data_IF_371482378427
#
_entry.id   IF_371482378427
#
_cell.length_a   1.000
_cell.length_b   1.000
_cell.length_c   1.000
_cell.angle_alpha   90.00
_cell.angle_beta   90.00
_cell.angle_gamma   90.00
#
_symmetry.space_group_name_H-M   'P 1'
#
loop_
_entity.id
_entity.type
_entity.pdbx_description
1 polymer ?
#
# COMPACT_ATOMS: atom_id res chain seq x y z
N UNK A 1 -31.70 -66.10 6.03
CA UNK A 1 -31.87 -67.82 6.40
C UNK A 1 -33.06 -68.13 5.55
N UNK A 2 -33.42 -68.90 4.72
CA UNK A 2 -34.58 -69.17 4.27
C UNK A 2 -34.78 -70.98 5.39
N UNK A 3 -36.11 -70.81 6.02
CA UNK A 3 -36.76 -71.58 6.38
C UNK A 3 -36.60 -72.98 5.66
N UNK A 4 -36.67 -74.00 5.50
CA UNK A 4 -37.04 -75.18 4.96
C UNK A 4 -37.81 -75.73 5.38
N UNK A 5 -39.44 -75.47 4.93
CA UNK A 5 -40.58 -75.54 5.39
C UNK A 5 -40.78 -76.92 5.23
N UNK A 6 -40.66 -77.96 5.89
CA UNK A 6 -40.59 -79.61 6.08
C UNK A 6 -41.94 -79.56 6.03
N UNK A 7 -42.83 -80.34 5.01
CA UNK A 7 -43.96 -80.92 4.61
C UNK A 7 -43.85 -82.14 5.50
N UNK A 8 -45.18 -81.63 6.43
CA UNK A 8 -45.17 -83.19 6.67
C UNK A 8 -46.11 -84.40 6.13
N UNK A 9 -45.50 -85.20 5.85
CA UNK A 9 -46.10 -86.25 5.02
C UNK A 9 -47.00 -87.19 5.58
N UNK A 10 -48.47 -86.68 5.35
CA UNK A 10 -49.27 -87.28 6.19
C UNK A 10 -49.76 -88.84 5.64
N UNK A 11 -49.43 -89.90 6.18
CA UNK A 11 -49.10 -91.30 5.11
C UNK A 11 -50.30 -91.77 5.96
N UNK A 12 -51.23 -91.80 4.83
CA UNK A 12 -52.53 -92.61 5.11
C UNK A 12 -52.73 -94.17 4.52
N UNK A 13 -52.95 -94.90 5.22
CA UNK A 13 -53.38 -96.12 4.84
C UNK A 13 -53.71 -96.60 3.42
N UNK A 14 -53.60 -96.97 2.70
CA UNK A 14 -53.55 -96.97 0.98
C UNK A 14 -54.75 -98.12 1.59
N UNK A 15 -54.84 -99.23 2.43
CA UNK A 15 -55.86 -100.20 2.74
C UNK A 15 -57.05 -100.07 3.51
N UNK A 16 -56.98 -99.15 4.41
CA UNK A 16 -57.67 -98.79 5.26
C UNK A 16 -57.94 -97.24 5.68
N UNK A 17 -57.10 -96.43 5.40
CA UNK A 17 -57.35 -95.13 5.36
C UNK A 17 -57.08 -95.05 6.87
N UNK A 18 -56.59 -95.44 7.81
CA UNK A 18 -55.82 -95.30 8.91
C UNK A 18 -54.44 -94.06 8.56
N UNK A 19 -54.52 -93.77 9.53
CA UNK A 19 -52.86 -93.05 10.09
C UNK A 19 -51.87 -94.12 10.10
N UNK A 20 -50.64 -94.46 9.25
CA UNK A 20 -49.80 -95.20 9.46
C UNK A 20 -48.70 -94.51 10.49
N UNK A 21 -48.56 -95.51 11.24
CA UNK A 21 -46.96 -94.89 12.00
C UNK A 21 -45.55 -95.48 11.40
N UNK A 22 -44.55 -94.90 11.41
CA UNK A 22 -43.25 -94.87 10.88
C UNK A 22 -42.09 -95.74 11.58
N UNK A 23 -41.92 -97.16 11.06
CA UNK A 23 -40.64 -97.50 12.13
C UNK A 23 -39.28 -96.58 12.24
N UNK A 24 -38.98 -96.80 13.58
CA UNK A 24 -37.85 -96.25 14.17
C UNK A 24 -36.53 -96.20 13.42
N UNK A 25 -36.38 -96.87 11.88
CA UNK A 25 -35.36 -96.78 10.78
C UNK A 25 -35.86 -96.03 9.51
N UNK A 26 -37.19 -95.35 10.04
CA UNK A 26 -37.35 -94.65 8.68
C UNK A 26 -37.76 -94.87 7.68
N UNK A 27 -37.73 -96.39 7.25
CA UNK A 27 -37.52 -97.36 6.13
C UNK A 27 -39.21 -98.27 5.83
N UNK A 28 -39.95 -98.20 6.94
CA UNK A 28 -41.30 -98.97 6.58
C UNK A 28 -42.14 -97.94 7.53
N UNK A 29 -43.86 -97.87 6.76
CA UNK A 29 -44.38 -97.75 7.44
C UNK A 29 -45.86 -98.33 7.60
N UNK A 30 -46.07 -98.75 8.87
CA UNK A 30 -46.93 -100.16 8.97
C UNK A 30 -47.91 -99.08 9.68
N UNK A 31 -49.66 -99.78 9.01
CA UNK A 31 -50.47 -99.22 9.87
C UNK A 31 -51.19 -100.07 10.84
N UNK A 32 -51.68 -99.90 12.23
CA UNK A 32 -51.59 -100.25 13.29
C UNK A 32 -53.24 -100.86 13.12
N UNK A 33 -54.13 -99.94 12.29
CA UNK A 33 -55.22 -100.81 12.24
C UNK A 33 -55.86 -101.89 11.22
N UNK A 34 -54.79 -102.13 10.45
CA UNK A 34 -55.12 -103.44 9.17
C UNK A 34 -53.98 -104.01 9.22
N UNK A 35 -52.75 -103.80 10.12
CA UNK A 35 -51.33 -104.68 10.02
C UNK A 35 -50.80 -104.36 7.74
N UNK A 36 -51.49 -103.34 7.57
CA UNK A 36 -50.74 -103.44 5.89
C UNK A 36 -49.47 -102.54 6.44
N UNK A 37 -48.34 -103.13 5.82
CA UNK A 37 -46.82 -102.64 5.65
C UNK A 37 -46.48 -101.86 4.16
N UNK A 38 -45.83 -100.86 4.50
CA UNK A 38 -45.13 -100.48 3.20
C UNK A 38 -43.67 -99.83 3.19
N UNK A 39 -42.58 -100.17 2.20
CA UNK A 39 -41.60 -99.89 1.99
C UNK A 39 -41.11 -98.44 2.08
N UNK A 40 -40.52 -97.32 2.10
CA UNK A 40 -40.21 -95.85 1.81
C UNK A 40 -38.71 -96.00 1.63
N UNK A 41 -38.66 -95.85 -0.07
CA UNK A 41 -37.06 -95.99 -0.43
C UNK A 41 -36.87 -94.49 -0.85
N UNK A 42 -35.31 -94.01 -0.41
CA UNK A 42 -34.95 -92.78 -0.34
C UNK A 42 -34.31 -92.95 -1.80
N UNK A 43 -34.37 -92.04 -2.53
CA UNK A 43 -34.15 -91.28 -3.85
C UNK A 43 -32.66 -90.94 -3.95
N UNK A 44 -31.81 -91.76 -4.39
CA UNK A 44 -30.61 -91.07 -4.29
C UNK A 44 -30.33 -89.80 -5.37
N UNK A 45 -30.91 -90.41 -6.37
CA UNK A 45 -30.88 -89.85 -7.60
C UNK A 45 -31.34 -88.33 -7.54
N UNK A 46 -32.36 -87.97 -6.93
CA UNK A 46 -33.10 -86.65 -6.26
C UNK A 46 -32.01 -85.44 -5.76
N UNK A 47 -31.04 -86.35 -4.88
CA UNK A 47 -29.80 -85.99 -3.82
C UNK A 47 -28.50 -85.07 -4.77
N UNK A 48 -28.25 -86.27 -5.65
CA UNK A 48 -26.88 -85.80 -6.61
C UNK A 48 -27.54 -85.14 -7.84
N UNK A 49 -28.97 -84.48 -8.12
CA UNK A 49 -29.38 -83.81 -9.08
C UNK A 49 -29.19 -82.28 -8.35
N UNK A 50 -29.60 -82.74 -6.76
CA UNK A 50 -29.93 -80.98 -6.10
C UNK A 50 -28.08 -80.47 -5.62
N UNK A 51 -27.10 -81.46 -5.58
CA UNK A 51 -25.72 -81.11 -5.04
C UNK A 51 -24.94 -80.58 -6.28
N UNK A 52 -25.30 -81.14 -7.46
CA UNK A 52 -24.86 -80.64 -9.14
C UNK A 52 -25.58 -79.47 -9.48
N UNK A 53 -26.80 -79.22 -8.85
CA UNK A 53 -27.80 -77.64 -9.40
C UNK A 53 -26.61 -76.63 -8.26
N UNK A 54 -26.39 -76.53 -6.84
CA UNK A 54 -25.69 -76.03 -6.21
C UNK A 54 -24.42 -75.65 -6.55
N UNK A 55 -23.95 -76.71 -6.58
CA UNK A 55 -22.34 -76.51 -7.36
C UNK A 55 -22.48 -75.81 -8.72
N UNK A 56 -22.92 -76.08 -9.30
CA UNK A 56 -23.11 -74.87 -10.58
C UNK A 56 -23.54 -73.86 -10.35
N UNK A 57 -24.58 -73.70 -9.49
CA UNK A 57 -24.49 -72.21 -9.28
C UNK A 57 -24.07 -71.43 -8.68
N UNK A 58 -23.07 -72.26 -8.31
CA UNK A 58 -21.52 -71.15 -7.29
C UNK A 58 -20.61 -71.02 -8.32
N UNK A 59 -20.65 -72.20 -9.24
CA UNK A 59 -19.25 -71.66 -10.40
C UNK A 59 -19.94 -70.52 -10.92
N UNK A 60 -21.02 -70.23 -11.40
CA UNK A 60 -22.13 -69.27 -12.50
C UNK A 60 -21.75 -68.21 -11.33
N UNK A 61 -21.61 -67.96 -10.21
CA UNK A 61 -22.05 -66.50 -8.94
C UNK A 61 -20.35 -66.48 -9.43
N UNK A 62 -19.10 -67.34 -9.24
CA UNK A 62 -18.00 -67.35 -9.21
C UNK A 62 -17.41 -66.92 -10.83
N UNK A 63 -17.65 -67.16 -11.45
CA UNK A 63 -17.53 -66.48 -12.79
C UNK A 63 -18.59 -65.05 -13.22
N UNK A 64 -19.16 -64.78 -12.48
CA UNK A 64 -19.85 -63.24 -12.66
C UNK A 64 -19.29 -62.97 -12.25
N UNK A 65 -18.31 -62.74 -10.72
CA UNK A 65 -17.72 -61.60 -10.08
C UNK A 65 -16.40 -61.34 -10.38
N UNK A 66 -15.84 -63.25 -11.21
CA UNK A 66 -14.40 -62.34 -11.92
C UNK A 66 -14.86 -61.95 -12.90
N UNK A 67 -15.76 -61.96 -13.45
CA UNK A 67 -16.39 -60.58 -14.87
C UNK A 67 -16.37 -59.39 -14.58
N UNK A 68 -16.91 -59.05 -13.66
CA UNK A 68 -17.25 -57.78 -12.91
C UNK A 68 -16.10 -57.52 -12.33
N UNK A 69 -15.41 -58.04 -11.74
CA UNK A 69 -13.68 -57.27 -11.59
C UNK A 69 -12.77 -57.07 -12.55
N UNK A 70 -12.80 -57.86 -13.36
CA UNK A 70 -12.19 -57.71 -14.72
C UNK A 70 -12.77 -56.47 -15.38
N UNK A 71 -13.81 -56.53 -15.75
CA UNK A 71 -14.89 -54.91 -16.00
C UNK A 71 -14.06 -53.47 -15.17
N UNK A 72 -14.39 -53.89 -13.77
CA UNK A 72 -14.21 -52.80 -13.05
C UNK A 72 -12.55 -52.48 -13.33
N UNK A 73 -11.72 -53.38 -12.92
CA UNK A 73 -10.32 -53.16 -13.72
C UNK A 73 -9.96 -52.53 -15.04
N UNK A 74 -10.63 -52.83 -15.91
CA UNK A 74 -10.61 -52.44 -17.70
C UNK A 74 -11.39 -50.59 -16.84
N UNK A 75 -12.45 -50.83 -17.15
CA UNK A 75 -12.75 -49.20 -16.09
C UNK A 75 -11.89 -48.46 -15.71
N UNK A 76 -11.30 -48.68 -14.42
CA UNK A 76 -10.33 -47.97 -13.71
C UNK A 76 -9.21 -48.13 -14.73
N UNK A 77 -8.18 -49.19 -15.32
CA UNK A 77 -7.22 -48.65 -16.24
C UNK A 77 -7.43 -48.13 -17.01
N UNK A 78 -8.58 -47.58 -17.85
CA UNK A 78 -9.06 -46.97 -18.97
C UNK A 78 -9.34 -45.46 -18.09
N UNK A 79 -10.22 -45.25 -17.20
CA UNK A 79 -9.92 -44.20 -16.58
C UNK A 79 -8.35 -43.12 -16.09
N UNK A 80 -7.27 -44.26 -15.17
CA UNK A 80 -6.30 -44.00 -15.40
C UNK A 80 -5.34 -43.67 -16.40
N UNK A 81 -5.70 -44.08 -17.53
CA UNK A 81 -5.07 -43.86 -18.78
C UNK A 81 -5.36 -42.26 -19.44
N UNK A 82 -6.77 -42.16 -19.04
CA UNK A 82 -7.46 -41.02 -19.50
C UNK A 82 -6.95 -39.70 -18.49
N UNK A 83 -7.15 -39.87 -17.57
CA UNK A 83 -6.34 -38.60 -16.67
C UNK A 83 -4.55 -38.98 -16.60
N UNK A 84 -4.21 -39.69 -17.17
CA UNK A 84 -2.37 -39.54 -17.27
C UNK A 84 -2.51 -38.87 -18.72
N UNK A 85 -3.12 -39.34 -19.64
CA UNK A 85 -3.35 -38.01 -20.97
C UNK A 85 -3.49 -36.75 -20.93
N UNK A 86 -4.62 -36.69 -20.17
CA UNK A 86 -4.84 -34.91 -20.35
C UNK A 86 -3.58 -34.58 -18.91
N UNK A 87 -3.21 -35.17 -18.10
CA UNK A 87 -2.07 -34.80 -17.46
C UNK A 87 -0.84 -34.63 -18.23
N UNK A 88 -0.74 -35.03 -18.95
CA UNK A 88 0.65 -35.14 -19.96
C UNK A 88 -0.13 -33.95 -21.25
N UNK A 89 -1.16 -33.81 -21.67
CA UNK A 89 -1.86 -32.60 -22.71
C UNK A 89 -1.53 -31.26 -21.66
N UNK A 90 -1.96 -31.63 -20.51
CA UNK A 90 -1.77 -30.07 -19.80
C UNK A 90 -0.13 -30.11 -19.63
N UNK A 91 0.56 -30.65 -19.22
CA UNK A 91 2.46 -30.80 -19.28
C UNK A 91 2.86 -30.65 -20.42
N UNK A 92 2.08 -30.47 -21.50
CA UNK A 92 3.06 -30.45 -22.81
C UNK A 92 2.86 -29.19 -22.95
N UNK A 93 1.21 -28.04 -23.02
CA UNK A 93 0.47 -27.02 -22.90
C UNK A 93 1.78 -25.78 -22.22
N UNK A 94 1.86 -26.52 -20.38
CA UNK A 94 2.50 -25.59 -19.76
C UNK A 94 4.20 -25.43 -19.76
N UNK A 95 4.65 -26.62 -21.17
CA UNK A 95 6.20 -26.30 -21.86
C UNK A 95 6.38 -25.91 -23.04
N UNK A 96 4.79 -25.31 -23.42
CA UNK A 96 5.31 -24.95 -25.29
C UNK A 96 5.02 -23.04 -24.79
N UNK A 97 6.54 -22.30 -25.18
CA UNK A 97 6.62 -21.01 -24.46
C UNK A 97 5.32 -20.46 -25.59
N UNK A 98 4.33 -18.90 -25.18
CA UNK A 98 3.89 -18.48 -25.46
C UNK A 98 2.16 -19.14 -25.40
N UNK A 99 2.13 -20.27 -24.60
CA UNK A 99 0.11 -20.56 -24.56
C UNK A 99 0.40 -19.38 -22.74
N UNK A 100 -1.16 -20.17 -22.53
CA UNK A 100 -1.38 -19.09 -21.43
C UNK A 100 -0.92 -19.65 -20.13
N UNK A 101 -0.81 -21.11 -19.96
CA UNK A 101 -0.44 -21.49 -19.30
C UNK A 101 0.87 -21.88 -19.16
N UNK A 102 1.41 -21.51 -20.34
CA UNK A 102 3.26 -21.48 -19.84
C UNK A 102 3.71 -20.34 -19.03
N UNK A 103 3.01 -19.26 -19.37
CA UNK A 103 3.50 -17.40 -19.11
C UNK A 103 2.83 -17.74 -17.37
N UNK A 104 1.92 -18.52 -17.19
CA UNK A 104 1.35 -18.63 -15.81
C UNK A 104 2.32 -19.34 -14.90
N UNK A 105 2.69 -20.14 -15.29
CA UNK A 105 4.05 -21.40 -14.78
C UNK A 105 5.13 -20.61 -14.81
N UNK A 106 5.83 -20.01 -15.44
CA UNK A 106 7.18 -19.40 -16.22
C UNK A 106 6.80 -17.84 -16.03
N UNK A 107 6.73 -17.14 -15.05
CA UNK A 107 6.56 -15.71 -15.75
C UNK A 107 7.50 -14.48 -15.63
N UNK A 108 7.50 -14.34 -16.74
CA UNK A 108 9.04 -13.09 -16.63
C UNK A 108 9.34 -11.95 -15.47
N UNK A 109 10.36 -12.38 -15.42
CA UNK A 109 11.19 -11.67 -14.24
C UNK A 109 11.62 -10.28 -15.05
N UNK A 110 10.97 -9.24 -14.27
CA UNK A 110 11.61 -7.93 -14.48
C UNK A 110 11.88 -6.82 -13.24
N UNK A 111 12.60 -6.05 -13.04
CA UNK A 111 12.63 -4.58 -11.88
C UNK A 111 11.65 -3.64 -13.00
N UNK A 112 10.98 -3.22 -12.92
CA UNK A 112 9.97 -2.46 -13.50
C UNK A 112 9.96 -1.19 -12.65
N UNK A 113 11.39 -0.95 -12.02
CA UNK A 113 11.47 0.31 -11.13
C UNK A 113 12.93 1.13 -12.11
N UNK A 114 13.38 0.59 -13.07
CA UNK A 114 15.03 1.09 -13.75
C UNK A 114 14.41 2.07 -14.34
N UNK A 115 13.41 2.25 -15.12
CA UNK A 115 12.86 3.31 -15.91
C UNK A 115 12.08 4.47 -15.15
N UNK A 116 11.89 4.41 -13.80
CA UNK A 116 11.07 4.85 -12.70
C UNK A 116 11.54 6.22 -11.79
N UNK A 117 11.61 6.93 -12.33
CA UNK A 117 11.52 8.48 -10.77
C UNK A 117 10.45 9.31 -10.23
N UNK A 118 10.77 9.80 -9.28
CA UNK A 118 9.71 10.48 -8.87
C UNK A 118 10.46 12.14 -8.69
N UNK A 119 9.26 13.11 -9.37
CA UNK A 119 9.38 14.62 -9.57
C UNK A 119 8.70 15.25 -8.24
N UNK A 120 9.57 15.73 -7.13
CA UNK A 120 8.54 16.57 -6.03
C UNK A 120 8.45 17.60 -6.58
N UNK A 121 7.41 18.64 -6.53
CA UNK A 121 7.17 20.11 -6.09
C UNK A 121 6.53 20.37 -5.26
N UNK A 122 6.22 21.81 -5.30
CA UNK A 122 5.20 22.49 -4.05
C UNK A 122 6.08 22.88 -2.68
N UNK A 123 5.31 23.64 -1.96
CA UNK A 123 5.51 23.71 -0.82
C UNK A 123 5.89 22.22 0.31
N UNK A 124 6.78 22.76 1.34
CA UNK A 124 6.73 21.33 1.99
C UNK A 124 5.53 21.33 3.24
N UNK A 125 5.01 20.51 3.50
CA UNK A 125 3.51 19.91 3.77
C UNK A 125 2.66 19.73 3.09
N UNK A 126 2.69 20.27 1.83
CA UNK A 126 1.76 20.23 0.56
C UNK A 126 2.34 19.94 -0.49
N UNK A 127 3.38 19.54 -0.20
CA UNK A 127 3.92 18.97 -1.52
C UNK A 127 3.30 17.85 -2.33
N UNK A 128 3.99 17.71 -3.36
CA UNK A 128 3.48 16.66 -4.38
C UNK A 128 4.42 15.43 -5.18
N UNK A 129 4.40 14.38 -5.21
CA UNK A 129 5.07 13.44 -5.89
C UNK A 129 4.46 13.18 -7.56
N UNK A 130 5.19 13.41 -8.16
CA UNK A 130 4.49 12.66 -9.63
C UNK A 130 5.55 11.98 -10.19
N UNK A 131 4.88 10.87 -10.75
CA UNK A 131 5.69 9.65 -11.76
C UNK A 131 6.38 9.98 -13.25
N UNK A 132 7.36 9.99 -12.98
CA UNK A 132 8.52 9.93 -14.42
C UNK A 132 9.05 8.52 -14.53
N UNK A 133 8.71 8.22 -16.10
CA UNK A 133 9.12 7.24 -16.66
C UNK A 133 10.06 7.68 -18.24
N UNK A 134 11.20 7.41 -17.95
CA UNK A 134 11.77 8.14 -19.00
C UNK A 134 11.97 7.25 -20.45
N UNK A 135 11.84 5.88 -20.55
CA UNK A 135 10.84 5.16 -21.45
C UNK A 135 10.19 4.40 -21.45
N UNK A 136 8.65 5.11 -22.37
CA UNK A 136 7.95 4.18 -22.13
C UNK A 136 7.28 3.29 -23.45
N UNK A 137 8.29 2.95 -23.96
CA UNK A 137 8.24 2.24 -25.30
C UNK A 137 8.02 0.35 -24.95
N UNK A 138 8.77 0.49 -23.83
CA UNK A 138 8.81 -1.21 -23.44
C UNK A 138 6.82 -1.12 -22.67
N UNK A 139 6.47 -2.66 -22.77
CA UNK A 139 5.32 -3.31 -22.50
C UNK A 139 5.49 -3.32 -20.89
N UNK A 140 5.58 -3.21 -20.42
CA UNK A 140 6.07 -2.90 -18.75
C UNK A 140 5.46 -1.48 -18.43
N UNK A 141 6.45 -0.20 -19.12
CA UNK A 141 5.98 1.21 -18.59
C UNK A 141 4.52 1.59 -19.97
N UNK A 142 4.57 0.82 -20.85
CA UNK A 142 3.26 1.35 -21.76
C UNK A 142 1.77 2.12 -21.20
N UNK A 143 1.90 1.62 -19.69
CA UNK A 143 0.84 2.04 -19.18
C UNK A 143 0.94 2.66 -17.68
N UNK A 144 0.78 4.05 -17.59
CA UNK A 144 1.24 4.47 -16.02
C UNK A 144 0.07 4.25 -14.73
N UNK A 145 -0.81 3.15 -15.12
CA UNK A 145 -1.93 3.13 -14.27
C UNK A 145 -0.99 1.48 -13.28
N UNK A 146 -0.63 1.25 -14.05
CA UNK A 146 0.61 0.29 -13.13
C UNK A 146 1.22 0.54 -11.77
N UNK A 147 1.51 1.87 -11.83
CA UNK A 147 2.28 2.45 -10.93
C UNK A 147 1.47 2.79 -9.89
N UNK A 148 1.60 2.81 -8.65
CA UNK A 148 0.50 3.34 -7.87
C UNK A 148 1.52 4.32 -6.86
N UNK A 149 1.27 5.40 -6.33
CA UNK A 149 2.61 6.42 -5.72
C UNK A 149 1.91 6.82 -4.26
N UNK A 150 2.48 5.85 -3.43
CA UNK A 150 1.84 6.48 -2.14
C UNK A 150 2.89 7.17 -0.77
N UNK A 151 2.42 8.43 -0.40
CA UNK A 151 1.51 9.22 -0.50
C UNK A 151 2.07 10.07 -1.80
N UNK A 152 0.93 10.79 -2.33
CA UNK A 152 1.02 11.13 -3.62
C UNK A 152 1.29 12.91 -3.50
N UNK A 153 0.72 12.76 -2.60
CA UNK A 153 0.39 14.76 -1.98
C UNK A 153 0.29 15.26 -0.53
N UNK A 154 1.00 15.94 0.47
CA UNK A 154 0.71 16.38 1.48
C UNK A 154 2.64 16.14 2.29
N UNK A 155 3.59 16.31 1.33
CA UNK A 155 4.50 15.96 1.40
C UNK A 155 5.56 16.85 2.44
N UNK A 156 6.36 16.61 3.10
CA UNK A 156 7.35 17.17 3.49
C UNK A 156 8.76 16.50 3.10
N UNK A 157 9.78 17.41 3.38
CA UNK A 157 10.80 16.74 2.80
C UNK A 157 11.82 15.97 4.26
N UNK A 158 12.36 14.90 3.69
CA UNK A 158 12.58 13.84 4.39
C UNK A 158 11.79 12.38 4.41
N UNK A 159 10.56 13.25 3.96
CA UNK A 159 9.53 12.07 3.93
C UNK A 159 9.58 10.47 2.56
N UNK A 160 9.05 9.44 3.17
CA UNK A 160 9.76 8.66 2.20
C UNK A 160 8.19 8.59 1.27
N UNK A 161 7.95 8.42 0.26
CA UNK A 161 7.28 7.91 -0.86
C UNK A 161 7.00 6.50 -1.43
N UNK A 162 6.96 5.70 -1.66
CA UNK A 162 6.47 4.07 -1.96
C UNK A 162 5.82 4.36 -3.16
N UNK A 163 6.43 4.18 -3.94
CA UNK A 163 5.74 3.25 -6.04
C UNK A 163 5.85 2.33 -5.50
N UNK A 164 4.67 1.37 -5.73
CA UNK A 164 4.05 -0.28 -6.10
C UNK A 164 3.73 -0.16 -7.67
N UNK A 165 4.55 -1.32 -7.65
CA UNK A 165 3.72 -1.70 -9.54
C UNK A 165 2.80 -2.77 -9.64
N UNK A 166 1.82 -2.72 -10.13
CA UNK A 166 0.68 -3.52 -10.20
C UNK A 166 1.05 -4.69 -11.49
N UNK A 167 1.24 -6.30 -11.19
CA UNK A 167 2.02 -6.94 -12.07
C UNK A 167 0.72 -7.25 -12.74
N UNK A 168 1.10 -7.69 -13.96
CA UNK A 168 0.14 -8.14 -15.36
C UNK A 168 -0.07 -9.66 -14.97
N UNK A 169 -0.26 -10.43 -15.72
CA UNK A 169 -0.58 -11.75 -15.78
C UNK A 169 1.06 -11.85 -16.48
N UNK A 170 1.45 -13.11 -16.34
CA UNK A 170 2.22 -13.52 -16.95
C UNK A 170 3.92 -12.87 -17.03
N UNK A 171 3.75 -11.95 -15.68
CA UNK A 171 5.05 -11.22 -15.34
C UNK A 171 5.02 -11.57 -13.78
N UNK A 172 6.31 -11.10 -13.61
CA UNK A 172 7.07 -11.46 -11.78
C UNK A 172 7.57 -10.20 -11.94
N UNK A 173 7.05 -9.40 -10.87
CA UNK A 173 7.87 -7.85 -10.71
C UNK A 173 9.03 -8.18 -9.64
N UNK A 174 10.50 -7.71 -9.54
CA UNK A 174 11.55 -7.83 -8.63
C UNK A 174 12.18 -6.74 -8.56
N UNK A 175 12.06 -5.80 -7.95
CA UNK A 175 11.06 -5.51 -6.33
C UNK A 175 9.44 -5.42 -7.15
N UNK A 176 8.70 -5.32 -6.27
CA UNK A 176 7.15 -5.05 -6.07
C UNK A 176 7.25 -3.49 -5.70
N UNK A 177 7.72 -3.27 -5.24
CA UNK A 177 7.84 -1.52 -4.72
C UNK A 177 9.32 -0.78 -4.60
N UNK A 178 9.63 0.20 -4.73
CA UNK A 178 10.72 1.42 -4.67
C UNK A 178 10.47 2.30 -3.90
N UNK A 179 11.06 2.54 -3.09
CA UNK A 179 10.94 3.74 -1.87
C UNK A 179 12.22 5.25 -2.67
N UNK A 180 11.36 5.69 -2.31
CA UNK A 180 11.91 7.22 -2.82
C UNK A 180 11.90 8.40 -1.22
N UNK A 181 12.96 8.86 -1.48
CA UNK A 181 13.21 10.10 -0.11
C UNK A 181 12.49 11.50 -0.81
N UNK A 182 11.67 12.00 -0.41
CA UNK A 182 11.05 13.60 -0.64
C UNK A 182 12.64 14.53 -0.56
N UNK A 183 12.45 14.70 -1.47
CA UNK A 183 14.29 16.48 -1.15
C UNK A 183 13.28 16.92 -2.24
N UNK A 184 13.69 18.33 -2.12
CA UNK A 184 13.57 19.59 -2.97
C UNK A 184 12.20 20.25 -2.51
N UNK A 185 11.66 20.26 -1.70
CA UNK A 185 10.46 21.33 -1.43
C UNK A 185 10.80 22.24 -0.84
N UNK A 186 10.00 23.29 -1.58
CA UNK A 186 10.16 24.71 -0.94
C UNK A 186 9.63 24.87 0.57
N UNK A 187 10.36 25.54 1.46
CA UNK A 187 10.17 25.34 2.80
C UNK A 187 10.19 26.52 3.15
N UNK A 188 8.76 26.95 4.15
CA UNK A 188 8.87 28.16 4.55
C UNK A 188 9.77 28.65 5.86
N UNK A 189 10.52 29.22 5.55
CA UNK A 189 11.54 29.67 7.05
C UNK A 189 10.71 30.17 8.45
N UNK A 190 10.79 29.16 9.45
CA UNK A 190 10.28 29.07 10.53
C UNK A 190 11.65 28.97 11.58
N UNK A 191 12.46 29.45 11.60
CA UNK A 191 13.29 29.86 12.54
C UNK A 191 14.63 30.82 12.07
N UNK A 192 14.96 31.73 12.89
CA UNK A 192 15.78 32.67 12.40
C UNK A 192 17.98 32.01 11.69
N UNK A 193 17.85 30.93 12.96
CA UNK A 193 18.87 30.05 12.10
C UNK A 193 18.45 29.33 11.26
N UNK A 194 17.52 28.89 10.14
CA UNK A 194 17.56 28.97 8.95
C UNK A 194 18.16 29.91 8.13
N UNK A 195 18.47 31.03 8.33
CA UNK A 195 18.97 31.95 7.98
C UNK A 195 20.65 32.43 8.12
N UNK A 196 21.22 31.51 7.34
CA UNK A 196 22.31 31.42 7.78
C UNK A 196 23.67 32.19 6.28
N UNK A 197 24.98 32.12 6.24
CA UNK A 197 25.62 32.10 5.33
C UNK A 197 25.26 33.00 4.10
N UNK A 198 25.20 33.18 3.27
CA UNK A 198 24.73 34.01 1.84
C UNK A 198 23.33 34.33 1.90
N UNK A 199 22.86 33.55 2.63
CA UNK A 199 20.86 34.23 2.23
C UNK A 199 20.83 35.22 3.45
N UNK A 200 21.80 35.07 4.98
CA UNK A 200 21.83 36.25 5.44
C UNK A 200 22.30 37.09 5.26
N UNK A 201 23.91 36.99 4.28
CA UNK A 201 24.69 38.10 3.97
C UNK A 201 23.95 38.74 3.30
N UNK A 202 22.83 38.43 2.02
CA UNK A 202 21.66 38.64 0.93
C UNK A 202 20.85 39.86 2.02
N UNK A 203 20.08 39.46 3.22
CA UNK A 203 19.21 39.74 3.65
C UNK A 203 19.92 41.19 4.58
N UNK A 204 21.09 41.28 5.24
CA UNK A 204 22.06 42.48 5.54
C UNK A 204 22.25 43.39 4.54
N UNK A 205 22.75 42.79 3.23
CA UNK A 205 22.89 43.76 2.10
C UNK A 205 21.74 44.30 2.00
N UNK A 206 21.13 43.70 1.87
CA UNK A 206 19.26 44.21 1.04
C UNK A 206 19.27 45.36 2.23
N UNK A 207 18.70 45.11 3.58
CA UNK A 207 18.62 46.00 4.43
C UNK A 207 19.29 47.78 4.72
N UNK A 208 20.67 47.14 4.74
CA UNK A 208 21.89 48.06 4.62
C UNK A 208 21.67 49.12 3.56
N UNK A 209 21.12 48.52 2.05
CA UNK A 209 21.06 49.40 1.09
C UNK A 209 19.89 50.27 1.04
N UNK A 210 19.02 49.41 1.63
CA UNK A 210 17.30 49.95 1.98
C UNK A 210 17.88 51.60 2.85
N UNK A 211 18.36 51.69 3.63
CA UNK A 211 18.77 52.27 4.90
C UNK A 211 19.95 53.37 4.50
N UNK A 212 19.92 53.12 3.74
CA UNK A 212 21.23 53.85 2.79
C UNK A 212 20.66 54.94 1.76
N UNK A 213 19.70 54.02 1.44
CA UNK A 213 18.80 54.87 0.17
C UNK A 213 17.80 55.74 1.02
N UNK A 214 17.29 55.41 2.01
CA UNK A 214 16.46 56.46 2.95
C UNK A 214 16.91 57.24 3.54
N UNK A 215 18.18 57.01 3.70
CA UNK A 215 19.08 58.25 4.57
C UNK A 215 20.24 59.23 3.56
N UNK A 216 20.14 58.98 2.06
CA UNK A 216 20.88 59.35 0.96
C UNK A 216 20.67 60.77 1.03
N UNK A 217 19.24 61.09 0.98
CA UNK A 217 18.21 62.47 0.65
C UNK A 217 18.64 63.23 2.57
N UNK A 218 19.32 62.85 3.46
CA UNK A 218 18.77 63.09 4.71
C UNK A 218 20.60 63.88 5.00
N UNK A 219 21.35 62.79 4.23
CA UNK A 219 22.92 63.19 4.94
C UNK A 219 23.64 64.10 3.29
N UNK A 220 22.66 64.13 2.33
CA UNK A 220 22.55 65.41 1.69
C UNK A 220 22.30 66.91 1.88
N UNK A 221 21.46 66.55 2.81
CA UNK A 221 20.49 67.71 2.80
C UNK A 221 21.30 68.49 4.12
N UNK A 222 22.58 68.51 4.21
CA UNK A 222 23.59 69.11 5.41
C UNK A 222 23.21 68.80 6.96
N UNK A 223 22.79 67.93 7.44
CA UNK A 223 22.61 67.82 8.46
C UNK A 223 23.37 66.55 9.51
N UNK A 224 23.38 65.83 8.64
CA UNK A 224 24.72 64.66 9.05
C UNK A 224 25.87 64.59 8.44
N UNK A 225 27.22 64.29 8.95
CA UNK A 225 28.52 63.83 8.49
C UNK A 225 29.04 62.88 8.24
N UNK A 226 28.52 61.64 8.89
CA UNK A 226 28.71 60.48 8.89
C UNK A 226 27.15 59.56 9.37
N UNK A 227 27.07 58.03 8.91
CA UNK A 227 26.22 57.56 9.02
C UNK A 227 27.04 55.78 9.28
N UNK A 228 26.86 55.48 10.59
CA UNK A 228 27.08 54.09 10.84
C UNK A 228 25.91 53.22 11.23
N UNK A 229 25.69 51.89 10.44
CA UNK A 229 24.83 51.02 11.13
C UNK A 229 25.06 49.49 11.57
N UNK A 230 24.77 48.96 12.48
CA UNK A 230 25.77 47.80 12.94
C UNK A 230 24.03 46.91 13.26
N UNK A 231 24.13 45.77 12.30
CA UNK A 231 23.24 45.16 13.16
C UNK A 231 22.55 44.78 14.12
N UNK A 232 21.08 44.88 14.55
CA UNK A 232 21.03 44.55 15.67
C UNK A 232 20.67 43.16 16.45
N UNK A 233 18.97 43.28 15.69
CA UNK A 233 18.45 41.68 16.10
C UNK A 233 17.59 41.26 14.87
N UNK A 234 17.37 40.09 14.90
CA UNK A 234 16.40 39.80 13.52
C UNK A 234 15.10 39.25 14.53
N UNK A 235 13.95 39.77 14.19
CA UNK A 235 12.37 39.56 14.49
C UNK A 235 11.66 38.79 13.69
N UNK A 236 11.61 37.28 13.70
CA UNK A 236 11.05 36.34 13.09
C UNK A 236 9.58 36.43 13.55
N UNK A 237 8.28 36.95 12.81
CA UNK A 237 7.03 36.58 13.35
C UNK A 237 6.08 35.39 12.66
N UNK A 238 5.56 34.10 12.65
CA UNK A 238 5.04 33.14 11.95
C UNK A 238 3.38 33.37 12.49
N UNK A 239 2.58 33.21 11.62
CA UNK A 239 1.24 33.70 11.58
C UNK A 239 1.13 32.07 12.32
N UNK A 240 -0.05 32.16 13.05
CA UNK A 240 -0.53 30.81 14.23
C UNK A 240 -1.82 30.58 12.69
N UNK A 241 -2.09 31.38 11.92
CA UNK A 241 -3.01 31.30 10.90
C UNK A 241 -2.91 30.44 9.57
N UNK A 242 -3.64 29.68 8.94
CA UNK A 242 -3.28 29.30 7.55
C UNK A 242 -3.73 30.16 6.61
N UNK A 243 -4.79 30.87 7.03
CA UNK A 243 -5.28 31.86 6.03
C UNK A 243 -4.84 33.46 6.33
N UNK A 244 -3.55 33.55 6.92
CA UNK A 244 -3.07 34.60 7.08
C UNK A 244 -3.02 35.58 5.75
N UNK A 245 -2.92 36.97 5.70
CA UNK A 245 -2.19 37.62 4.84
C UNK A 245 -0.34 37.12 4.23
N UNK A 246 0.12 37.05 5.20
CA UNK A 246 1.49 36.64 5.75
C UNK A 246 1.75 35.25 6.24
N UNK A 247 2.65 33.99 5.76
CA UNK A 247 2.71 33.36 6.49
C UNK A 247 3.67 33.20 7.59
N UNK A 248 5.01 34.10 7.37
CA UNK A 248 6.13 34.84 8.38
C UNK A 248 6.50 36.10 7.72
N UNK A 249 7.06 37.13 8.75
CA UNK A 249 7.30 38.17 8.83
C UNK A 249 8.81 38.44 9.49
N UNK A 250 9.79 39.10 8.57
CA UNK A 250 10.96 38.95 8.97
C UNK A 250 11.15 40.60 9.31
N UNK A 251 11.65 40.68 10.22
CA UNK A 251 12.21 42.51 10.57
C UNK A 251 13.83 41.80 10.81
N UNK A 252 14.61 42.49 10.07
CA UNK A 252 16.03 43.10 9.87
C UNK A 252 16.23 44.36 10.54
N UNK A 253 16.75 44.43 11.80
CA UNK A 253 16.76 45.29 12.58
C UNK A 253 18.39 46.21 12.71
N UNK A 254 18.48 47.18 12.85
CA UNK A 254 20.08 47.97 12.98
C UNK A 254 19.94 48.84 13.79
N UNK A 255 20.78 49.25 14.43
CA UNK A 255 21.30 50.34 15.71
C UNK A 255 21.94 51.37 14.73
N UNK A 256 21.59 52.49 14.48
CA UNK A 256 21.81 53.35 13.59
C UNK A 256 22.36 55.18 14.18
N UNK A 257 23.52 54.96 14.40
CA UNK A 257 24.18 55.93 14.56
C UNK A 257 24.53 57.11 13.43
N UNK A 258 24.26 58.46 13.65
CA UNK A 258 24.30 59.68 12.79
C UNK A 258 25.15 60.99 13.71
N UNK A 259 26.20 60.73 12.77
CA UNK A 259 27.09 62.03 13.22
C UNK A 259 26.65 63.02 12.63
N UNK A 260 26.31 63.98 13.85
CA UNK A 260 26.09 65.45 13.10
C UNK A 260 27.19 66.06 12.75
N UNK A 261 27.20 67.68 11.96
CA UNK A 261 27.58 68.20 11.97
C UNK A 261 28.68 69.22 13.06
N UNK A 262 27.63 69.13 14.07
CA UNK A 262 28.15 69.84 15.36
C UNK A 262 29.05 68.80 16.26
N UNK A 263 29.19 67.55 15.91
CA UNK A 263 30.10 66.76 16.74
C UNK A 263 29.26 65.56 17.54
N UNK A 264 27.91 65.90 17.31
CA UNK A 264 26.79 64.79 18.55
C UNK A 264 26.28 63.87 18.11
N UNK A 265 26.42 62.81 18.40
CA UNK A 265 25.38 61.99 18.07
C UNK A 265 24.38 60.83 18.12
N UNK A 266 23.63 60.87 17.10
CA UNK A 266 22.04 60.66 17.13
C UNK A 266 22.33 58.71 17.04
N UNK A 267 21.32 58.29 18.32
CA UNK A 267 21.22 56.56 18.10
C UNK A 267 19.84 56.62 17.50
N UNK A 268 19.75 56.13 16.43
CA UNK A 268 17.94 55.45 16.47
C UNK A 268 17.94 54.00 15.80
N UNK A 269 17.32 53.20 15.77
CA UNK A 269 16.68 52.11 15.22
C UNK A 269 15.89 52.19 14.53
N UNK A 270 16.14 51.24 13.11
CA UNK A 270 15.68 51.23 12.09
C UNK A 270 15.48 49.36 11.47
N UNK A 271 14.24 49.17 10.70
CA UNK A 271 13.78 48.21 10.82
C UNK A 271 13.55 47.67 9.52
N UNK A 272 14.27 46.54 8.33
CA UNK A 272 13.51 46.33 7.28
C UNK A 272 12.95 45.02 7.41
N UNK A 273 11.57 45.46 6.62
CA UNK A 273 10.49 44.16 6.93
C UNK A 273 10.54 43.37 5.49
N UNK A 274 10.27 42.29 5.69
CA UNK A 274 10.40 40.93 4.82
C UNK A 274 8.85 40.03 5.14
N UNK A 275 8.46 39.41 3.97
CA UNK A 275 7.53 38.82 3.95
C UNK A 275 7.27 37.83 2.93
N UNK A 276 6.61 36.41 3.81
CA UNK A 276 6.67 35.45 2.98
C UNK A 276 7.97 34.09 2.58
N UNK A 277 9.24 34.84 3.81
CA UNK A 277 10.23 34.01 3.43
C UNK A 277 10.46 32.46 3.05
N UNK A 278 10.82 32.18 2.19
CA UNK A 278 10.57 30.74 1.79
C UNK A 278 12.35 30.22 0.90
N UNK A 279 12.33 29.17 1.46
CA UNK A 279 13.76 28.58 0.73
C UNK A 279 13.71 27.58 -0.27
N UNK A 280 13.76 27.74 -1.51
CA UNK A 280 13.90 26.84 -2.73
C UNK A 280 14.20 25.53 -2.86
N UNK A 281 14.25 24.50 -3.83
CA UNK A 281 15.36 23.22 -3.87
C UNK A 281 16.51 23.74 -3.77
N UNK A 282 17.10 24.95 -4.28
CA UNK A 282 18.74 25.46 -5.00
C UNK A 282 19.31 26.15 -3.47
N UNK A 283 18.22 26.24 -2.27
CA UNK A 283 18.96 26.82 -1.29
C UNK A 283 18.68 28.53 -1.17
N UNK A 284 18.23 28.99 -2.35
CA UNK A 284 18.34 30.18 -2.21
C UNK A 284 17.03 31.18 -1.79
N UNK A 285 17.68 32.01 -0.80
CA UNK A 285 15.61 32.55 -0.12
C UNK A 285 15.26 33.54 -0.97
N UNK A 286 14.23 33.34 -1.07
CA UNK A 286 13.16 34.52 -1.47
C UNK A 286 12.25 35.29 -0.82
N UNK A 287 12.07 35.89 -1.09
CA UNK A 287 10.62 36.59 -0.25
C UNK A 287 9.23 36.52 -1.11
N UNK A 288 7.77 37.01 -0.60
CA UNK A 288 6.51 37.47 -1.46
C UNK A 288 6.94 37.34 -2.38
N UNK A 289 7.40 38.42 -3.33
CA UNK A 289 6.83 38.62 -5.06
C UNK A 289 7.99 37.51 -5.78
N UNK A 290 8.79 36.75 -5.10
CA UNK A 290 9.62 35.72 -5.37
C UNK A 290 10.90 36.68 -5.98
N UNK A 291 11.23 37.56 -5.12
CA UNK A 291 12.27 38.20 -5.09
C UNK A 291 12.47 39.02 -3.57
N UNK A 292 13.67 39.08 -2.52
CA UNK A 292 13.88 39.59 -1.27
C UNK A 292 13.69 40.99 -1.59
N UNK A 293 12.43 41.39 -1.45
CA UNK A 293 12.22 42.94 -1.27
C UNK A 293 11.79 42.94 0.57
N UNK A 294 12.48 44.18 0.95
CA UNK A 294 12.32 44.78 2.01
C UNK A 294 11.35 46.19 2.05
N UNK A 295 10.57 46.78 3.06
CA UNK A 295 10.52 47.58 2.89
C UNK A 295 10.90 48.32 4.68
N UNK A 296 11.81 49.68 4.51
CA UNK A 296 12.02 50.51 5.66
C UNK A 296 10.73 50.88 6.53
N UNK A 297 10.51 49.82 7.60
CA UNK A 297 9.45 50.34 8.19
C UNK A 297 9.47 51.60 9.28
N UNK A 298 10.94 52.35 9.15
CA UNK A 298 11.05 53.47 9.74
C UNK A 298 10.09 54.49 9.72
N UNK A 299 9.60 54.72 8.31
CA UNK A 299 9.05 55.53 7.65
C UNK A 299 7.54 55.89 8.22
N UNK A 300 6.74 55.01 8.48
CA UNK A 300 5.51 54.83 9.23
C UNK A 300 5.01 55.39 10.31
N UNK A 301 6.02 55.48 11.54
CA UNK A 301 5.90 55.68 12.52
C UNK A 301 5.74 56.48 13.51
N UNK A 302 6.61 57.98 12.69
CA UNK A 302 6.92 59.16 13.35
C UNK A 302 7.04 60.33 12.25
N UNK A 303 6.74 61.19 12.22
CA UNK A 303 7.12 62.75 11.88
C UNK A 303 6.30 63.89 12.08
N UNK A 304 7.20 64.82 12.42
CA UNK A 304 6.68 66.20 12.58
C UNK A 304 8.03 66.72 11.79
N UNK A 305 7.79 67.50 10.50
CA UNK A 305 8.30 68.72 9.98
C UNK A 305 9.83 68.74 10.18
N UNK A 306 10.66 68.88 9.11
CA UNK A 306 11.92 69.20 8.92
C UNK A 306 13.13 68.84 9.56
N UNK A 307 12.94 68.54 9.97
CA UNK A 307 14.51 67.78 10.86
C UNK A 307 14.39 66.66 11.58
N UNK A 308 13.52 65.82 11.54
CA UNK A 308 12.68 64.17 12.06
C UNK A 308 13.74 63.24 11.23
N UNK A 309 14.79 62.31 12.09
CA UNK A 309 14.97 61.36 11.76
C UNK A 309 14.07 60.15 11.74
N UNK A 310 13.96 59.15 10.71
CA UNK A 310 12.83 57.94 10.50
C UNK A 310 13.22 56.71 11.62
N UNK A 311 12.56 55.93 12.16
CA UNK A 311 12.21 54.81 12.90
C UNK A 311 12.43 55.43 14.64
N UNK A 312 12.78 54.31 15.34
CA UNK A 312 12.84 54.60 16.84
C UNK A 312 13.88 54.59 17.95
N UNK A 313 13.81 55.50 18.52
CA UNK A 313 15.09 55.92 19.73
C UNK A 313 15.65 55.36 20.54
N UNK A 314 14.75 54.15 21.23
CA UNK A 314 14.69 53.54 22.16
C UNK A 314 14.31 52.27 21.06
N UNK A 315 15.05 51.10 21.89
CA UNK A 315 15.33 49.74 21.39
C UNK A 315 13.82 49.15 22.01
N UNK A 316 13.65 48.94 23.37
CA UNK A 316 12.49 48.41 24.02
C UNK A 316 11.12 48.87 23.70
N UNK A 317 11.12 50.25 23.36
CA UNK A 317 9.98 50.81 22.14
C UNK A 317 9.55 50.07 20.89
N UNK A 318 10.77 49.98 20.35
CA UNK A 318 11.06 48.89 18.91
C UNK A 318 10.37 47.93 19.15
N UNK A 319 11.26 47.34 19.63
CA UNK A 319 10.36 45.28 19.90
C UNK A 319 9.08 45.41 20.59
N UNK A 320 8.56 46.27 21.90
CA UNK A 320 6.86 46.17 21.28
C UNK A 320 6.47 47.13 20.17
N UNK A 321 6.91 47.77 19.50
CA UNK A 321 6.52 48.45 18.37
C UNK A 321 6.19 46.87 17.60
N UNK A 322 7.29 46.33 17.22
CA UNK A 322 7.67 45.03 16.11
C UNK A 322 6.22 44.21 16.87
N UNK A 323 6.15 43.74 18.01
CA UNK A 323 5.07 42.81 18.68
C UNK A 323 4.05 42.96 18.18
N UNK A 324 3.58 44.54 18.90
CA UNK A 324 2.27 44.92 18.72
C UNK A 324 1.72 44.77 17.62
N UNK A 325 2.13 45.25 16.03
CA UNK A 325 1.88 45.32 14.84
C UNK A 325 1.83 43.82 14.29
N UNK A 326 2.50 42.67 15.23
CA UNK A 326 2.00 41.74 14.95
C UNK A 326 1.37 40.28 15.89
N UNK A 327 0.54 41.03 16.41
CA UNK A 327 -0.92 40.75 17.29
C UNK A 327 -1.61 39.96 16.26
N UNK A 328 -1.34 38.11 17.08
CA UNK A 328 -2.04 37.18 16.20
C UNK A 328 -0.63 36.35 15.80
N UNK A 329 0.66 36.63 15.52
CA UNK A 329 1.44 35.51 15.18
C UNK A 329 2.24 35.44 16.71
N UNK A 330 3.54 34.35 16.13
CA UNK A 330 4.39 33.78 17.77
C UNK A 330 5.69 34.65 16.93
N UNK A 331 6.04 35.04 17.82
CA UNK A 331 7.75 35.64 17.80
C UNK A 331 8.47 33.80 17.77
N UNK A 332 9.67 33.34 16.39
CA UNK A 332 10.49 32.60 16.45
C UNK A 332 11.78 32.58 16.64
N UNK A 333 12.44 32.90 17.49
CA UNK A 333 13.85 33.23 18.05
C UNK A 333 14.31 31.74 17.93
#
# INVERSE_FOLDING_TARGET
MNQVKMKTLSLVCPSCGGNMELSADGKKAACPYCGHEMLIEKDESAKRLYERRIAKARAEEEIRDLQRNRQRRRRLRGWFIALCVIAGICLIYALIPGSPMHELVFPRTTDPFTAVSLKFSGMSGKGRAELQISDRTAAEYADQSRFEVIPETGLYNGDTVTVKAKVPAGWRFEPAEKQFKVEGLTEWVTGTDQLEGDNLSAIHANTERLIREDWDDIVSSSLARDLTYTPYRMYLFISDEETSYEHNVLYDTYEVNVTRKDGTVFTGYEACRYTDLKIPADGVLTAGYGSLQGFNFGYTQGFSYAQSFSGWTDADEMEADLRHVRDGYHLAD
#
